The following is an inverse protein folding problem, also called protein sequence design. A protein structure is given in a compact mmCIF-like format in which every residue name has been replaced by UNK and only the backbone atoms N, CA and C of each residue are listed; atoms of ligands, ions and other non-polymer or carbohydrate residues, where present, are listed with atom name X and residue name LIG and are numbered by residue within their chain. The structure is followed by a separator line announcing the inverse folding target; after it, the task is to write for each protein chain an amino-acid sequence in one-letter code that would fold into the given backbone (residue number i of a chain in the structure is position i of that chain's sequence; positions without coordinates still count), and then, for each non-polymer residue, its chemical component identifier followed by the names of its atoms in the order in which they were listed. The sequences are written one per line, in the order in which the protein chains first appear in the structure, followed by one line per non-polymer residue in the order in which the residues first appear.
data_IF_475005520509
#
_entry.id   IF_475005520509
#
_cell.length_a   1.000
_cell.length_b   1.000
_cell.length_c   1.000
_cell.angle_alpha   90.00
_cell.angle_beta   90.00
_cell.angle_gamma   90.00
#
_symmetry.space_group_name_H-M   'P 1'
#
loop_
_entity.id
_entity.type
_entity.pdbx_description
1 polymer ?
#
# COMPACT_ATOMS: atom_id res chain seq x y z
N UNK A 1 52.18 42.02 -35.24
CA UNK A 1 51.64 42.27 -34.10
C UNK A 1 49.88 42.25 -34.59
N UNK A 2 49.28 41.37 -33.62
CA UNK A 2 47.99 40.60 -34.07
C UNK A 2 47.36 39.76 -34.88
N UNK A 3 47.15 38.37 -34.87
CA UNK A 3 46.10 37.80 -35.09
C UNK A 3 44.99 38.19 -34.60
N UNK A 4 43.88 37.84 -35.55
CA UNK A 4 42.36 38.23 -35.06
C UNK A 4 41.63 37.14 -35.01
N UNK A 5 41.64 36.02 -34.48
CA UNK A 5 40.45 35.20 -34.48
C UNK A 5 39.17 35.44 -34.11
N UNK A 6 38.38 35.00 -35.58
CA UNK A 6 37.39 35.28 -35.67
C UNK A 6 36.96 34.02 -34.40
N UNK A 7 35.27 34.85 -33.82
CA UNK A 7 35.20 33.23 -33.11
C UNK A 7 33.55 33.34 -33.57
N UNK A 8 34.17 31.34 -33.83
CA UNK A 8 32.87 30.91 -34.54
C UNK A 8 31.85 30.45 -33.24
N UNK A 9 30.87 31.21 -33.29
CA UNK A 9 29.20 30.80 -32.86
C UNK A 9 28.83 29.84 -32.86
N UNK A 10 28.99 28.73 -32.09
CA UNK A 10 28.02 27.35 -32.48
C UNK A 10 26.79 27.61 -32.61
N UNK A 11 26.24 27.92 -33.57
CA UNK A 11 24.16 27.95 -33.97
C UNK A 11 23.90 26.83 -33.59
N UNK A 12 23.59 26.50 -32.54
CA UNK A 12 22.67 25.51 -32.22
C UNK A 12 21.29 25.38 -33.07
N UNK A 13 21.08 24.57 -33.80
CA UNK A 13 19.85 25.00 -34.76
C UNK A 13 18.64 24.61 -34.08
N UNK A 14 17.70 25.88 -34.54
CA UNK A 14 16.33 25.94 -33.76
C UNK A 14 15.83 24.04 -33.58
N UNK A 15 15.97 23.58 -34.86
CA UNK A 15 15.22 22.22 -34.50
C UNK A 15 15.96 21.08 -33.92
N UNK A 16 17.43 21.10 -33.24
CA UNK A 16 17.72 20.54 -32.50
C UNK A 16 17.10 21.02 -30.44
N UNK A 17 17.33 22.38 -30.59
CA UNK A 17 16.50 22.88 -29.22
C UNK A 17 15.06 21.86 -29.50
N UNK A 18 14.27 22.09 -30.19
CA UNK A 18 12.57 21.52 -30.11
C UNK A 18 12.52 20.08 -30.04
N UNK A 19 13.88 19.40 -30.92
CA UNK A 19 13.79 17.65 -30.63
C UNK A 19 14.12 17.45 -28.95
N UNK A 20 15.29 18.20 -28.65
CA UNK A 20 15.69 17.98 -26.97
C UNK A 20 14.38 18.29 -25.98
N UNK A 21 13.77 19.42 -26.63
CA UNK A 21 12.46 19.98 -25.80
C UNK A 21 11.47 18.81 -25.47
N UNK A 22 11.28 18.29 -26.61
CA UNK A 22 10.02 16.96 -26.89
C UNK A 22 10.67 15.58 -26.02
N UNK A 23 12.19 15.56 -26.15
CA UNK A 23 12.41 13.94 -25.75
C UNK A 23 12.41 14.36 -24.31
N UNK A 24 12.79 15.70 -23.81
CA UNK A 24 12.90 15.68 -22.22
C UNK A 24 11.40 16.02 -21.63
N UNK A 25 10.56 16.55 -22.12
CA UNK A 25 9.00 16.08 -21.67
C UNK A 25 8.54 14.85 -21.99
N UNK A 26 8.72 13.60 -22.66
CA UNK A 26 8.47 12.56 -23.23
C UNK A 26 9.24 11.95 -21.78
N UNK A 27 10.33 11.91 -21.76
CA UNK A 27 11.32 11.81 -20.13
C UNK A 27 10.62 11.79 -18.79
N UNK A 28 9.75 13.12 -18.86
CA UNK A 28 9.36 13.49 -17.82
C UNK A 28 8.42 12.76 -17.60
N UNK A 29 7.39 12.52 -18.24
CA UNK A 29 6.10 12.27 -18.64
C UNK A 29 6.21 10.70 -18.23
N UNK A 30 7.22 10.18 -18.54
CA UNK A 30 7.39 8.20 -18.48
C UNK A 30 7.86 8.45 -16.68
N UNK A 31 8.48 8.93 -16.25
CA UNK A 31 9.00 9.45 -15.03
C UNK A 31 7.95 10.13 -14.28
N UNK A 32 6.97 10.56 -14.76
CA UNK A 32 5.87 10.81 -13.51
C UNK A 32 4.51 10.21 -13.67
N UNK A 33 4.61 9.16 -14.65
CA UNK A 33 3.76 7.70 -14.78
C UNK A 33 4.32 6.66 -13.94
N UNK A 34 5.60 6.52 -13.89
CA UNK A 34 6.66 5.82 -13.11
C UNK A 34 5.92 5.88 -12.19
N UNK A 35 6.31 6.98 -11.31
CA UNK A 35 6.35 7.58 -10.02
C UNK A 35 4.41 7.33 -9.70
N UNK A 36 3.39 7.72 -10.42
CA UNK A 36 2.54 7.45 -10.13
C UNK A 36 1.50 6.37 -10.23
N UNK A 37 2.55 5.06 -10.95
CA UNK A 37 2.57 3.77 -10.86
C UNK A 37 2.95 3.07 -9.45
N UNK A 38 4.12 3.30 -9.26
CA UNK A 38 4.62 3.44 -8.09
C UNK A 38 3.73 3.52 -6.59
N UNK A 39 3.47 4.67 -6.99
CA UNK A 39 2.64 5.43 -5.66
C UNK A 39 1.22 5.11 -5.43
N UNK A 40 0.53 4.29 -6.97
CA UNK A 40 -0.70 3.43 -6.30
C UNK A 40 -0.30 2.53 -6.13
N UNK A 41 1.02 1.30 -6.61
CA UNK A 41 0.90 0.26 -5.51
C UNK A 41 1.36 0.37 -4.26
N UNK A 42 2.15 1.48 -4.14
CA UNK A 42 1.92 1.60 -2.50
C UNK A 42 1.17 2.20 -1.60
N UNK A 43 -0.08 2.60 -2.56
CA UNK A 43 -1.49 2.57 -1.97
C UNK A 43 -2.40 2.04 -1.82
N UNK A 44 -2.16 0.87 -2.51
CA UNK A 44 -3.17 -0.60 -2.86
C UNK A 44 -2.15 -1.68 -1.88
N UNK A 45 -0.82 -1.48 -1.73
CA UNK A 45 -0.30 -1.58 -0.46
C UNK A 45 -1.00 -1.31 1.18
N UNK A 46 -1.19 -0.21 0.94
CA UNK A 46 -1.76 0.48 2.05
C UNK A 46 -3.44 0.48 2.68
N UNK A 47 -3.92 0.43 1.49
CA UNK A 47 -5.21 0.42 2.01
C UNK A 47 -5.58 -1.26 1.60
N UNK A 48 -5.76 -1.96 2.54
CA UNK A 48 -7.02 -3.03 2.37
C UNK A 48 -8.29 -2.86 2.10
N UNK A 49 -9.36 -2.94 1.33
CA UNK A 49 -10.72 -3.31 0.79
C UNK A 49 -10.94 -1.69 1.58
N UNK A 50 -11.87 -1.64 0.37
CA UNK A 50 -13.27 0.04 -0.09
C UNK A 50 -14.14 -1.21 1.18
N UNK A 51 -14.22 -1.12 2.03
CA UNK A 51 -15.54 -1.59 2.54
C UNK A 51 -16.93 -0.63 2.37
N UNK A 52 -17.75 -1.39 1.62
CA UNK A 52 -18.90 -0.93 1.56
C UNK A 52 -19.92 -0.99 2.35
N UNK A 53 -20.33 -0.28 3.65
CA UNK A 53 -20.95 -0.27 4.98
C UNK A 53 -22.52 0.03 4.47
N UNK A 54 -23.16 -1.42 4.51
CA UNK A 54 -24.43 -1.07 4.64
C UNK A 54 -25.18 -1.63 5.93
N UNK A 55 -26.08 -0.67 6.37
CA UNK A 55 -26.57 -1.00 7.59
C UNK A 55 -25.81 -0.89 9.40
N UNK A 56 -24.49 -0.02 8.96
CA UNK A 56 -23.57 0.54 10.36
C UNK A 56 -22.89 -1.05 10.35
N UNK A 57 -23.31 -2.27 9.53
CA UNK A 57 -22.12 -2.96 9.85
C UNK A 57 -20.99 -3.53 8.56
N UNK A 58 -19.81 -3.43 8.60
CA UNK A 58 -18.82 -3.73 7.63
C UNK A 58 -18.25 -5.51 7.82
N UNK A 59 -18.54 -5.97 7.19
CA UNK A 59 -17.69 -7.37 6.64
C UNK A 59 -16.30 -7.20 6.44
N UNK A 60 -15.63 -8.10 6.70
CA UNK A 60 -14.39 -7.82 7.11
C UNK A 60 -13.68 -9.51 6.47
N UNK A 61 -13.81 -9.43 4.89
CA UNK A 61 -13.46 -10.69 4.09
C UNK A 61 -12.14 -10.67 3.77
N UNK A 62 -10.86 -10.01 4.34
CA UNK A 62 -9.80 -9.98 3.74
C UNK A 62 -8.84 -9.31 4.43
N UNK A 63 -7.51 -9.63 4.74
CA UNK A 63 -6.72 -9.10 6.12
C UNK A 63 -5.04 -9.41 5.62
N UNK A 64 -4.73 -8.06 5.90
CA UNK A 64 -3.33 -8.82 5.49
C UNK A 64 -2.39 -9.51 6.60
N UNK A 65 -2.64 -10.63 6.05
CA UNK A 65 -1.33 -12.07 7.00
C UNK A 65 -0.38 -11.93 7.31
N UNK A 66 -0.02 -12.24 8.41
CA UNK A 66 1.46 -12.37 8.82
C UNK A 66 1.91 -14.01 9.52
N UNK A 67 2.57 -14.58 9.61
CA UNK A 67 2.60 -15.83 10.29
C UNK A 67 4.13 -15.83 11.33
N UNK A 68 3.59 -15.31 12.38
CA UNK A 68 4.74 -14.96 13.51
C UNK A 68 3.94 -14.72 15.10
N UNK A 69 4.82 -15.07 16.33
CA UNK A 69 4.39 -15.37 17.16
C UNK A 69 4.85 -14.15 17.87
N UNK A 70 5.58 -12.98 17.27
CA UNK A 70 5.81 -11.42 18.13
C UNK A 70 4.73 -11.04 18.74
N UNK A 71 4.76 -10.82 19.96
CA UNK A 71 3.85 -10.06 20.91
C UNK A 71 3.50 -8.48 20.16
N UNK A 72 3.94 -8.42 19.09
CA UNK A 72 3.37 -7.18 18.36
C UNK A 72 3.27 -7.14 16.99
N UNK A 73 2.28 -6.62 16.10
CA UNK A 73 1.99 -6.64 14.80
C UNK A 73 3.62 -6.58 14.01
N UNK A 74 4.18 -7.20 13.89
CA UNK A 74 5.97 -7.33 13.25
C UNK A 74 5.43 -6.39 11.85
N UNK A 75 5.30 -5.08 11.37
CA UNK A 75 4.85 -4.52 10.21
C UNK A 75 6.33 -4.80 9.07
N UNK A 76 7.23 -4.90 9.43
CA UNK A 76 8.38 -4.98 8.64
C UNK A 76 8.20 -6.16 7.88
N UNK A 77 7.58 -7.50 8.53
CA UNK A 77 7.66 -8.56 8.27
C UNK A 77 6.60 -8.90 6.53
N UNK A 78 7.27 -9.99 6.01
CA UNK A 78 6.18 -10.28 4.99
C UNK A 78 5.21 -10.89 5.23
N UNK A 79 4.34 -10.73 4.71
CA UNK A 79 3.08 -10.89 4.66
C UNK A 79 2.47 -10.99 2.91
N UNK A 80 0.80 -11.73 3.19
CA UNK A 80 0.34 -11.44 1.82
C UNK A 80 -1.58 -11.17 2.22
N UNK A 81 -1.73 -10.75 1.37
CA UNK A 81 -3.66 -10.52 1.51
C UNK A 81 -3.72 -12.27 1.70
N UNK A 82 -4.65 -12.05 2.72
CA UNK A 82 -5.78 -13.45 2.82
C UNK A 82 -7.00 -13.18 2.89
N UNK A 83 -7.97 -13.92 2.18
CA UNK A 83 -9.24 -14.12 2.49
C UNK A 83 -9.83 -14.80 3.59
N UNK A 84 -10.96 -14.63 4.07
CA UNK A 84 -11.35 -15.04 5.22
C UNK A 84 -12.99 -15.58 4.91
N UNK A 85 -13.20 -16.75 5.14
CA UNK A 85 -12.71 -17.42 6.63
C UNK A 85 -11.22 -18.25 5.58
N UNK A 86 -10.30 -17.93 7.03
CA UNK A 86 -9.17 -18.73 6.64
C UNK A 86 -8.81 -20.02 6.94
N UNK A 87 -8.95 -21.15 6.46
CA UNK A 87 -8.47 -22.75 6.76
C UNK A 87 -7.72 -22.94 7.25
N UNK A 88 -6.27 -23.15 7.99
CA UNK A 88 -5.18 -23.05 8.28
C UNK A 88 -4.20 -24.54 7.57
N UNK A 89 -5.30 -25.42 7.49
CA UNK A 89 -5.10 -26.39 7.18
C UNK A 89 -4.58 -26.32 5.53
N UNK A 90 -5.86 -25.44 4.97
CA UNK A 90 -5.43 -25.31 3.36
C UNK A 90 -4.22 -24.27 2.90
N UNK A 91 -4.38 -23.39 4.19
CA UNK A 91 -3.77 -21.53 4.15
C UNK A 91 -2.19 -22.07 4.30
N UNK A 92 -2.14 -22.84 5.24
CA UNK A 92 -0.70 -23.32 5.75
C UNK A 92 -0.54 -24.54 6.60
N UNK A 93 -0.63 -25.38 5.72
CA UNK A 93 -0.43 -26.89 5.88
C UNK A 93 1.11 -26.99 6.55
N UNK A 94 0.57 -28.15 7.87
CA UNK A 94 1.60 -28.33 8.93
C UNK A 94 1.75 -27.05 9.99
N UNK A 95 2.06 -26.06 9.78
CA UNK A 95 2.06 -24.72 10.65
C UNK A 95 1.39 -24.85 11.75
N UNK A 96 2.23 -24.72 12.85
CA UNK A 96 2.21 -24.70 14.38
C UNK A 96 2.11 -23.17 15.27
N UNK A 97 2.27 -22.17 14.71
CA UNK A 97 2.76 -21.05 15.09
C UNK A 97 1.41 -20.30 15.42
N UNK A 98 1.89 -19.00 15.56
CA UNK A 98 1.03 -17.76 15.76
C UNK A 98 0.50 -17.00 14.00
N UNK A 99 -0.75 -16.45 14.21
CA UNK A 99 -1.06 -15.54 12.88
C UNK A 99 -1.54 -15.03 12.94
N UNK A 100 -1.29 -13.56 12.57
CA UNK A 100 -0.88 -11.92 12.75
C UNK A 100 -2.18 -11.87 11.11
N UNK A 101 -3.33 -11.49 11.82
CA UNK A 101 -4.70 -10.74 10.71
C UNK A 101 -4.62 -9.57 10.90
N UNK A 102 -4.22 -8.59 9.76
CA UNK A 102 -4.61 -6.67 10.02
C UNK A 102 -5.27 -6.17 9.42
N UNK A 103 -6.35 -5.69 9.49
CA UNK A 103 -7.02 -4.78 8.94
C UNK A 103 -7.02 -3.28 9.19
N UNK A 104 -7.29 -2.75 7.96
CA UNK A 104 -7.18 -1.16 8.38
C UNK A 104 -8.27 -0.25 7.43
N UNK A 105 -9.06 0.31 8.21
CA UNK A 105 -10.47 1.19 7.25
C UNK A 105 -10.22 2.63 7.58
N UNK A 106 -10.64 3.24 6.64
CA UNK A 106 -10.18 4.96 6.38
C UNK A 106 -11.46 5.21 7.47
N UNK A 107 -11.34 5.44 8.77
CA UNK A 107 -12.16 6.59 9.79
C UNK A 107 -13.24 5.92 9.88
N UNK A 108 -13.33 5.83 11.17
CA UNK A 108 -14.48 5.95 11.93
C UNK A 108 -15.38 7.27 11.76
N UNK A 109 -16.37 7.39 11.39
CA UNK A 109 -17.10 8.63 11.64
C UNK A 109 -16.82 9.53 12.94
N UNK A 110 -16.32 10.80 13.00
CA UNK A 110 -16.59 11.56 14.29
C UNK A 110 -17.86 12.31 14.76
N UNK A 111 -18.47 11.77 15.89
CA UNK A 111 -19.25 12.23 16.32
C UNK A 111 -21.01 11.45 17.21
N UNK A 112 -21.29 11.48 18.47
CA UNK A 112 -21.77 10.93 19.20
C UNK A 112 -22.03 9.58 18.69
N UNK A 113 -21.02 9.11 18.47
CA UNK A 113 -20.65 7.67 17.62
C UNK A 113 -21.59 6.34 18.67
N UNK A 114 -22.01 5.74 17.69
CA UNK A 114 -23.03 4.69 18.70
C UNK A 114 -21.35 3.66 19.38
N UNK A 115 -21.69 2.83 20.35
CA UNK A 115 -20.47 1.62 20.52
C UNK A 115 -20.61 0.54 19.73
N UNK A 116 -19.32 0.72 19.07
CA UNK A 116 -18.61 -0.23 17.68
C UNK A 116 -18.24 -1.11 18.73
N UNK A 117 -17.91 -2.45 17.64
CA UNK A 117 -17.94 -3.89 18.26
C UNK A 117 -17.12 -4.30 17.08
N UNK A 118 -16.36 -5.31 17.03
CA UNK A 118 -15.46 -6.34 16.84
C UNK A 118 -16.43 -7.83 16.25
N UNK A 119 -16.52 -8.28 15.88
CA UNK A 119 -17.86 -9.66 16.00
C UNK A 119 -17.29 -10.68 15.27
N UNK A 120 -16.23 -11.56 15.78
CA UNK A 120 -15.86 -12.51 15.39
C UNK A 120 -17.01 -13.87 15.29
N UNK A 121 -17.21 -14.12 14.09
CA UNK A 121 -17.79 -15.21 13.89
C UNK A 121 -17.58 -16.66 14.44
N UNK A 122 -16.39 -16.84 14.07
CA UNK A 122 -15.50 -18.25 14.86
C UNK A 122 -14.33 -17.82 14.41
N UNK A 123 -13.56 -18.59 15.56
CA UNK A 123 -12.28 -18.67 15.43
C UNK A 123 -12.11 -20.58 16.08
N UNK A 124 -11.04 -21.03 15.54
CA UNK A 124 -10.79 -22.36 15.55
C UNK A 124 -9.52 -22.57 16.24
N UNK A 125 -9.21 -21.43 16.87
CA UNK A 125 -7.91 -21.07 17.67
C UNK A 125 -8.10 -20.45 19.23
N UNK A 126 -7.21 -19.78 19.84
CA UNK A 126 -6.85 -18.77 20.65
C UNK A 126 -6.90 -17.55 19.23
N UNK A 127 -7.35 -16.29 19.87
CA UNK A 127 -7.37 -15.23 19.32
C UNK A 127 -7.25 -14.06 20.75
N UNK A 128 -6.41 -12.80 20.21
CA UNK A 128 -6.01 -11.61 20.42
C UNK A 128 -6.09 -10.79 19.88
N UNK A 129 -7.10 -9.54 20.24
CA UNK A 129 -7.30 -8.64 19.68
C UNK A 129 -6.74 -7.18 19.78
N UNK A 130 -6.22 -6.82 18.78
CA UNK A 130 -5.30 -5.42 19.23
C UNK A 130 -5.98 -4.31 18.15
N UNK A 131 -6.51 -3.31 18.73
CA UNK A 131 -6.77 -2.28 18.07
C UNK A 131 -5.51 -0.83 18.26
N UNK A 132 -5.20 -0.33 17.34
CA UNK A 132 -4.31 0.62 17.18
C UNK A 132 -3.10 0.20 18.06
N UNK A 133 -2.87 -1.16 17.58
CA UNK A 133 -1.55 -1.47 18.97
C UNK A 133 -1.73 -1.65 20.34
N UNK A 134 -3.36 -1.24 20.95
CA UNK A 134 -3.29 -1.46 22.07
C UNK A 134 -4.02 -2.75 22.04
N UNK A 135 -4.03 -3.56 23.59
CA UNK A 135 -4.76 -4.71 23.22
C UNK A 135 -6.65 -4.67 24.38
N UNK A 136 -7.42 -5.09 23.32
CA UNK A 136 -8.63 -5.43 24.30
C UNK A 136 -9.43 -6.42 24.62
#
# INVERSE_FOLDING_TARGET
VEEGASPTVSTLSWRRLAWLGVLGLMLATVAAYAMLALNREAVRISHPGVVSAKDGVRSLDEAWSVASDAPQFPALAPGRMQALPDEWAASRPGYQGGVWYRFRFDQVPSGADPLQAVYIERACSNVEVHLNGELV
#
